data_IF_391853867064
#
_entry.id   IF_391853867064
#
_cell.length_a   1.000
_cell.length_b   1.000
_cell.length_c   1.000
_cell.angle_alpha   90.00
_cell.angle_beta   90.00
_cell.angle_gamma   90.00
#
_symmetry.space_group_name_H-M   'P 1'
#
loop_
_entity.id
_entity.type
_entity.pdbx_description
1 polymer ?
#
# COMPACT_ATOMS: atom_id res chain seq x y z
N UNK A 1 -10.94 -24.79 -24.21
CA UNK A 1 -9.84 -24.41 -23.83
C UNK A 1 -8.70 -23.95 -23.47
N UNK A 2 -8.25 -23.44 -22.31
CA UNK A 2 -7.36 -21.96 -21.65
C UNK A 2 -6.71 -22.66 -20.69
N UNK A 3 -5.96 -23.77 -20.65
CA UNK A 3 -4.79 -24.41 -19.48
C UNK A 3 -3.70 -24.36 -20.30
N UNK A 4 -2.81 -23.38 -20.71
CA UNK A 4 -1.18 -24.23 -21.63
C UNK A 4 -0.31 -22.80 -21.39
N UNK A 5 -1.06 -22.09 -20.38
CA UNK A 5 0.13 -20.91 -20.25
C UNK A 5 0.38 -20.35 -18.59
N UNK A 6 0.10 -21.38 -17.74
CA UNK A 6 0.44 -21.25 -16.26
C UNK A 6 1.70 -21.91 -15.93
N UNK A 7 2.62 -21.55 -15.17
CA UNK A 7 3.92 -21.69 -14.96
C UNK A 7 3.73 -22.98 -13.83
N UNK A 8 4.53 -24.22 -14.23
CA UNK A 8 4.42 -25.41 -13.23
C UNK A 8 4.27 -25.20 -12.03
N UNK A 9 5.48 -23.77 -11.69
CA UNK A 9 5.17 -23.96 -9.77
C UNK A 9 3.58 -23.53 -9.36
N UNK A 10 2.25 -23.24 -9.99
CA UNK A 10 1.19 -22.76 -9.46
C UNK A 10 0.35 -23.76 -8.69
N UNK A 11 0.88 -25.49 -9.23
CA UNK A 11 0.52 -26.44 -9.02
C UNK A 11 0.46 -26.81 -7.65
N UNK A 12 1.47 -26.44 -6.70
CA UNK A 12 1.67 -26.67 -5.45
C UNK A 12 1.01 -25.93 -4.73
N UNK A 13 0.24 -24.39 -5.08
CA UNK A 13 -0.22 -23.66 -4.04
C UNK A 13 -2.04 -23.89 -4.03
N UNK A 14 -1.95 -24.52 -2.65
CA UNK A 14 -3.62 -24.76 -2.46
C UNK A 14 -4.17 -23.24 -2.00
N UNK A 15 -5.79 -23.23 -2.18
CA UNK A 15 -6.34 -22.08 -2.33
C UNK A 15 -6.58 -21.20 -0.48
N UNK A 16 -6.05 -22.38 0.38
CA UNK A 16 -5.83 -22.61 1.93
C UNK A 16 -4.31 -21.60 2.26
N UNK A 17 -3.40 -22.19 1.54
CA UNK A 17 -2.17 -21.83 1.36
C UNK A 17 -1.68 -20.04 0.99
N UNK A 18 -2.33 -20.16 -0.29
CA UNK A 18 -2.63 -18.64 -0.90
C UNK A 18 -3.26 -17.72 -0.41
N UNK A 19 -4.28 -18.05 0.40
CA UNK A 19 -5.01 -16.67 1.48
C UNK A 19 -4.20 -16.45 2.78
N UNK A 20 -3.72 -17.84 2.95
CA UNK A 20 -2.70 -17.30 4.52
C UNK A 20 -1.27 -16.50 3.87
N UNK A 21 -0.43 -16.43 2.84
CA UNK A 21 0.36 -15.94 2.30
C UNK A 21 -0.50 -14.19 1.85
N UNK A 22 -1.45 -14.36 1.39
CA UNK A 22 -2.12 -12.88 0.92
C UNK A 22 -2.22 -12.17 2.65
N UNK A 23 -2.69 -12.96 3.06
CA UNK A 23 -2.98 -12.16 4.27
C UNK A 23 -2.03 -12.14 5.43
N UNK A 24 -0.93 -12.69 5.57
CA UNK A 24 -0.34 -12.81 6.12
C UNK A 24 1.44 -11.23 5.42
N UNK A 25 1.20 -11.19 4.36
CA UNK A 25 2.02 -10.19 3.47
C UNK A 25 1.34 -9.00 3.48
N UNK A 26 -0.04 -9.32 3.43
CA UNK A 26 -0.91 -7.61 3.82
C UNK A 26 -0.80 -7.30 4.98
N UNK A 27 -0.41 -7.61 6.20
CA UNK A 27 -0.33 -7.55 7.74
C UNK A 27 1.10 -6.73 7.89
N UNK A 28 1.93 -8.07 7.18
CA UNK A 28 3.36 -7.17 7.21
C UNK A 28 3.86 -6.09 6.70
N UNK A 29 2.90 -5.70 5.15
CA UNK A 29 2.83 -4.52 4.16
C UNK A 29 2.77 -3.30 5.26
N UNK A 30 1.47 -3.19 5.75
CA UNK A 30 0.64 -2.46 6.89
C UNK A 30 2.04 -2.13 7.84
N UNK A 31 2.04 -2.82 8.56
CA UNK A 31 3.43 -3.10 9.76
C UNK A 31 4.76 -2.15 9.07
N UNK A 32 4.94 -3.08 8.45
CA UNK A 32 6.14 -2.25 7.62
C UNK A 32 6.45 -0.81 7.23
N UNK A 33 5.09 -0.32 6.93
CA UNK A 33 5.04 0.93 6.65
C UNK A 33 4.92 1.69 8.13
N UNK A 34 3.67 1.25 9.14
CA UNK A 34 3.87 2.16 10.18
C UNK A 34 5.23 2.21 10.73
N UNK A 35 5.97 1.29 10.84
CA UNK A 35 7.44 1.45 11.26
C UNK A 35 8.23 2.30 10.63
N UNK A 36 8.03 2.09 9.13
CA UNK A 36 8.37 3.32 8.16
C UNK A 36 8.47 4.57 8.18
N UNK A 37 6.84 4.94 8.98
CA UNK A 37 6.37 6.28 8.70
C UNK A 37 6.69 7.10 10.52
N UNK A 38 6.97 5.90 11.35
CA UNK A 38 7.26 6.34 12.88
C UNK A 38 9.32 6.38 12.77
N UNK A 39 9.60 5.55 11.96
CA UNK A 39 11.12 5.86 12.22
C UNK A 39 11.68 7.03 12.44
N UNK A 40 12.73 7.84 13.36
CA UNK A 40 13.45 8.94 13.69
C UNK A 40 14.08 8.83 12.08
N UNK A 41 14.38 7.52 11.60
CA UNK A 41 15.25 8.30 10.22
C UNK A 41 14.64 8.86 9.48
N UNK A 42 13.47 8.49 9.33
CA UNK A 42 12.55 9.21 7.74
C UNK A 42 12.01 10.15 8.47
N UNK A 43 11.94 10.74 9.49
CA UNK A 43 11.40 11.67 9.78
C UNK A 43 12.80 12.93 9.77
N UNK A 44 13.60 12.37 10.40
CA UNK A 44 15.50 13.27 9.59
C UNK A 44 15.51 13.28 8.28
N UNK A 45 15.01 12.41 7.38
CA UNK A 45 15.20 12.55 5.89
C UNK A 45 14.53 13.68 5.24
N UNK A 46 13.27 13.37 5.77
CA UNK A 46 12.52 14.46 5.10
C UNK A 46 11.82 15.75 5.83
N UNK A 47 12.49 15.86 7.01
CA UNK A 47 12.05 16.80 8.03
C UNK A 47 10.95 17.31 8.49
N UNK A 48 10.15 15.29 8.81
CA UNK A 48 8.44 15.50 9.00
C UNK A 48 8.07 14.21 9.27
N UNK A 49 6.82 14.60 10.38
CA UNK A 49 6.29 13.12 10.95
C UNK A 49 4.59 12.86 9.88
N UNK A 50 4.83 13.79 9.42
CA UNK A 50 3.31 13.78 8.67
C UNK A 50 2.76 12.43 7.81
N UNK A 51 4.24 11.60 7.72
CA UNK A 51 4.03 10.38 6.90
C UNK A 51 2.64 9.55 7.23
N UNK A 52 2.71 9.56 8.80
CA UNK A 52 2.02 8.76 9.05
C UNK A 52 0.58 9.31 8.95
N UNK A 53 -0.11 10.19 8.66
CA UNK A 53 -1.78 10.76 8.10
C UNK A 53 -1.95 10.01 6.82
N UNK A 54 -0.82 9.31 6.23
CA UNK A 54 -1.37 8.43 5.79
C UNK A 54 -1.79 6.93 5.48
N UNK A 55 -1.36 6.66 6.51
CA UNK A 55 -1.64 5.41 7.00
C UNK A 55 -2.90 4.73 6.37
N UNK A 56 -4.08 5.18 7.03
CA UNK A 56 -5.35 4.68 6.44
C UNK A 56 -5.43 4.41 4.95
N UNK A 57 -4.95 5.49 3.82
CA UNK A 57 -4.84 5.28 2.50
C UNK A 57 -3.92 3.89 2.45
N UNK A 58 -2.91 3.36 2.95
CA UNK A 58 -1.89 2.69 2.64
C UNK A 58 -2.93 1.34 3.18
N UNK A 59 -3.64 1.04 4.33
CA UNK A 59 -4.33 0.14 4.72
C UNK A 59 -5.31 -0.32 3.82
N UNK A 60 -6.07 0.80 3.09
CA UNK A 60 -6.86 0.76 2.26
C UNK A 60 -6.58 -0.45 1.10
N UNK A 61 -5.19 0.36 0.08
CA UNK A 61 -4.52 -0.13 -0.56
C UNK A 61 -4.29 -1.59 -0.57
N UNK A 62 -4.05 -1.49 0.34
CA UNK A 62 -3.11 -3.12 1.03
C UNK A 62 -4.26 -4.01 0.63
N UNK A 63 -5.34 -3.65 1.56
CA UNK A 63 -6.68 -4.68 1.80
C UNK A 63 -7.25 -4.86 0.74
N UNK A 64 -7.62 -3.54 -0.21
CA UNK A 64 -8.39 -3.37 -1.36
C UNK A 64 -7.25 -4.80 -2.34
N UNK A 65 -6.35 -4.35 -2.60
CA UNK A 65 -5.34 -5.27 -3.19
C UNK A 65 -5.27 -6.99 -2.72
N UNK A 66 -4.84 -7.33 -1.58
CA UNK A 66 -5.64 -8.18 -1.10
C UNK A 66 -6.84 -9.29 -1.29
N UNK A 67 -7.97 -8.45 -1.19
CA UNK A 67 -9.45 -8.82 -1.18
C UNK A 67 -9.25 -8.68 -3.18
N UNK A 68 -9.19 -8.02 -3.98
CA UNK A 68 -8.46 -8.57 -5.22
C UNK A 68 -7.98 -9.92 -5.45
N UNK A 69 -7.05 -9.94 -4.90
CA UNK A 69 -6.01 -11.40 -5.28
C UNK A 69 -6.75 -12.15 -4.53
N UNK A 70 -7.67 -12.28 -3.44
CA UNK A 70 -8.39 -13.71 -2.97
C UNK A 70 -9.60 -13.76 -4.03
N UNK A 71 -10.20 -12.77 -4.56
CA UNK A 71 -11.40 -12.84 -5.68
C UNK A 71 -11.30 -13.88 -6.75
N UNK A 72 -9.56 -13.64 -7.13
CA UNK A 72 -8.73 -14.42 -8.62
C UNK A 72 -9.70 -13.92 -9.52
N UNK A 73 -10.54 -12.89 -9.50
CA UNK A 73 -10.83 -11.87 -10.90
C UNK A 73 -9.80 -11.42 -12.09
N UNK A 74 -8.90 -11.45 -11.52
CA UNK A 74 -7.99 -10.59 -12.52
C UNK A 74 -6.98 -12.31 -13.15
N UNK A 75 -6.65 -12.10 -14.10
CA UNK A 75 -5.18 -13.22 -14.94
C UNK A 75 -4.03 -12.99 -13.60
N UNK A 76 -3.61 -11.80 -13.51
CA UNK A 76 -2.33 -11.46 -12.60
C UNK A 76 -2.81 -9.98 -11.60
N UNK A 77 -1.28 -10.19 -10.91
CA UNK A 77 -1.60 -9.04 -10.03
C UNK A 77 -1.56 -7.62 -11.28
N UNK A 78 -0.75 -7.84 -12.53
CA UNK A 78 -0.57 -6.46 -12.84
C UNK A 78 -1.83 -6.21 -13.88
N UNK A 79 -2.20 -6.91 -14.27
CA UNK A 79 -3.74 -6.93 -14.60
C UNK A 79 -5.01 -6.24 -13.44
N UNK A 80 -4.52 -6.85 -11.91
CA UNK A 80 -5.43 -6.08 -11.02
C UNK A 80 -5.15 -4.94 -10.78
N UNK A 81 -3.60 -4.08 -10.97
CA UNK A 81 -3.36 -2.77 -10.50
C UNK A 81 -3.46 -1.92 -11.84
N UNK A 82 -3.47 -2.86 -13.29
CA UNK A 82 -3.84 -1.61 -14.54
C UNK A 82 -5.54 -1.32 -14.87
N UNK A 83 -5.95 -2.78 -13.88
CA UNK A 83 -7.89 -2.55 -14.25
C UNK A 83 -9.12 -1.74 -12.72
N UNK A 84 -8.53 -2.09 -11.85
CA UNK A 84 -8.79 -1.34 -10.65
C UNK A 84 -9.36 -0.40 -10.46
N UNK A 85 -9.96 1.03 -11.42
CA UNK A 85 -9.93 2.42 -11.01
C UNK A 85 -9.74 2.39 -9.39
N UNK A 86 -10.69 2.51 -8.66
CA UNK A 86 -10.18 2.75 -7.38
C UNK A 86 -9.15 2.42 -6.29
N UNK A 87 -8.22 1.47 -7.14
CA UNK A 87 -6.95 1.10 -6.62
C UNK A 87 -6.04 2.15 -7.14
N UNK A 88 -6.32 2.44 -8.42
CA UNK A 88 -5.57 3.30 -8.70
C UNK A 88 -5.56 4.98 -8.12
N UNK A 89 -6.89 5.22 -8.23
CA UNK A 89 -7.30 6.28 -7.53
C UNK A 89 -6.25 6.49 -5.86
N UNK A 90 -6.27 5.28 -5.53
CA UNK A 90 -5.85 5.50 -3.96
C UNK A 90 -4.13 5.75 -4.09
N UNK A 91 -3.85 5.28 -4.73
CA UNK A 91 -2.13 4.94 -5.65
C UNK A 91 -2.07 6.92 -5.81
N UNK A 92 -2.99 7.21 -7.01
CA UNK A 92 -2.23 8.81 -7.44
C UNK A 92 -2.65 9.78 -5.90
N UNK A 93 -4.17 9.31 -5.38
CA UNK A 93 -4.48 10.16 -4.08
C UNK A 93 -2.80 10.50 -3.09
N UNK A 94 -2.47 9.01 -2.76
CA UNK A 94 -1.50 9.23 -2.09
C UNK A 94 -0.22 9.42 -2.53
N UNK A 95 0.55 9.33 -3.55
CA UNK A 95 0.98 9.79 -4.13
C UNK A 95 1.09 11.67 -4.10
N UNK A 96 0.08 12.08 -4.43
CA UNK A 96 0.05 13.76 -4.35
C UNK A 96 0.02 14.42 -2.48
N UNK A 97 -0.80 13.29 -1.62
CA UNK A 97 -0.45 13.41 -0.42
C UNK A 97 0.93 13.44 0.16
N UNK A 98 1.84 12.37 -0.38
CA UNK A 98 3.37 12.04 -0.18
C UNK A 98 3.64 13.61 -1.00
N UNK A 99 3.74 14.16 -2.19
CA UNK A 99 4.21 15.26 -2.47
C UNK A 99 3.84 16.15 -2.00
N UNK A 100 2.91 16.86 -1.27
CA UNK A 100 2.30 17.76 -0.40
C UNK A 100 3.18 17.65 0.59
N UNK A 101 2.76 16.86 1.79
CA UNK A 101 4.09 16.69 2.87
C UNK A 101 4.99 17.08 2.52
N UNK A 102 6.28 16.57 1.79
CA UNK A 102 7.05 16.84 1.08
C UNK A 102 7.55 18.42 1.03
N UNK A 103 6.42 18.69 0.37
CA UNK A 103 6.79 20.39 -0.27
C UNK A 103 6.52 21.45 0.87
N UNK A 104 5.58 21.18 1.57
CA UNK A 104 4.86 21.77 2.89
C UNK A 104 5.45 21.87 3.87
N UNK A 105 6.27 20.56 4.21
CA UNK A 105 7.13 20.12 5.34
C UNK A 105 7.74 21.67 6.21
N UNK A 106 8.70 22.46 5.77
CA UNK A 106 8.77 23.55 6.05
C UNK A 106 7.75 24.50 6.43
N UNK A 107 6.50 24.40 5.81
CA UNK A 107 5.32 25.63 6.76
C UNK A 107 4.34 24.86 7.92
N UNK A 108 4.49 23.31 7.60
CA UNK A 108 3.35 22.97 8.33
C UNK A 108 3.75 22.76 9.84
N UNK A 109 5.13 23.18 10.04
CA UNK A 109 6.11 22.40 11.31
C UNK A 109 5.82 24.11 12.11
N UNK A 110 5.43 25.24 11.10
CA UNK A 110 5.45 26.86 12.20
C UNK A 110 3.86 27.14 12.05
N UNK A 111 2.73 26.21 11.33
CA UNK A 111 1.33 26.36 11.55
C UNK A 111 0.69 25.82 12.86
N UNK A 112 1.35 24.39 12.59
CA UNK A 112 0.89 23.38 14.37
C UNK A 112 1.69 24.31 15.38
N UNK A 113 3.06 24.57 15.08
CA UNK A 113 3.49 25.45 16.62
C UNK A 113 2.57 26.57 16.95
N UNK A 114 2.03 27.18 15.71
CA UNK A 114 1.10 28.01 16.28
C UNK A 114 0.21 27.89 16.95
N UNK A 115 -0.46 26.69 17.10
CA UNK A 115 -1.97 25.92 17.35
C UNK A 115 -1.66 25.58 18.93
N UNK A 116 -0.37 25.58 19.25
CA UNK A 116 -0.28 25.15 20.41
C UNK A 116 0.58 26.53 21.34
#
# INVERSE_FOLDING_TARGET
AVARNHRPTLIQYTPELLTHLITLSAGIAVVAFLLYGLSERTVAQFGTSYFIYTLPLVVYAVFRFAMLSMKGTYPGPTELILRDRPFQLTIVMWMVLMLVFISYSRNIELWIQSLY
#
